data_IF_348407507078
#
_entry.id   IF_348407507078
#
_cell.length_a   1.000
_cell.length_b   1.000
_cell.length_c   1.000
_cell.angle_alpha   90.00
_cell.angle_beta   90.00
_cell.angle_gamma   90.00
#
_symmetry.space_group_name_H-M   'P 1'
#
loop_
_entity.id
_entity.type
_entity.pdbx_description
1 polymer ?
#
# COMPACT_ATOMS: atom_id res chain seq x y z
N UNK A 1 9.92 -5.63 -5.00
CA UNK A 1 9.05 -5.13 -6.30
C UNK A 1 7.72 -5.32 -6.36
N UNK A 2 7.23 -4.48 -6.02
CA UNK A 2 5.55 -4.84 -6.12
C UNK A 2 4.81 -4.77 -7.22
N UNK A 3 5.51 -4.33 -8.22
CA UNK A 3 4.83 -5.08 -9.28
C UNK A 3 5.88 -4.78 -10.47
N UNK A 4 6.30 -5.77 -11.09
CA UNK A 4 7.51 -5.88 -12.01
C UNK A 4 7.18 -4.91 -13.56
N UNK A 5 6.11 -4.55 -13.87
CA UNK A 5 5.47 -3.96 -14.83
C UNK A 5 6.02 -2.00 -14.47
N UNK A 6 5.55 -1.62 -13.41
CA UNK A 6 5.63 -0.29 -13.30
C UNK A 6 7.64 0.18 -12.32
N UNK A 7 8.12 1.13 -13.03
CA UNK A 7 8.66 1.45 -12.64
C UNK A 7 8.81 3.16 -12.26
N UNK A 8 9.10 4.02 -11.19
CA UNK A 8 8.75 5.22 -10.66
C UNK A 8 10.12 5.66 -11.23
N UNK A 9 9.87 6.95 -11.46
CA UNK A 9 11.49 7.62 -11.94
C UNK A 9 10.90 9.50 -11.46
N UNK A 10 11.82 9.82 -11.27
CA UNK A 10 11.87 11.45 -11.28
C UNK A 10 12.02 12.01 -12.93
N UNK A 11 11.29 13.13 -12.80
CA UNK A 11 10.68 13.56 -14.20
C UNK A 11 12.07 15.08 -14.19
N UNK A 12 12.69 14.82 -15.26
CA UNK A 12 13.89 15.87 -15.65
C UNK A 12 13.31 17.25 -15.38
N UNK A 13 14.44 18.07 -14.88
CA UNK A 13 13.63 19.51 -15.48
C UNK A 13 12.71 19.67 -14.10
N UNK A 14 12.46 19.34 -12.91
CA UNK A 14 11.32 19.54 -11.93
C UNK A 14 12.07 19.33 -10.65
N UNK A 15 11.61 19.53 -9.60
CA UNK A 15 11.93 19.27 -8.25
C UNK A 15 11.17 17.84 -8.18
N UNK A 16 10.44 17.79 -7.66
CA UNK A 16 9.95 16.51 -7.18
C UNK A 16 8.75 15.73 -8.28
N UNK A 17 8.57 16.18 -9.23
CA UNK A 17 7.60 15.75 -10.14
C UNK A 17 7.94 14.13 -10.36
N UNK A 18 7.22 13.67 -10.54
CA UNK A 18 7.38 11.82 -10.69
C UNK A 18 6.28 11.46 -12.11
N UNK A 19 7.62 10.58 -12.80
CA UNK A 19 6.84 9.71 -13.99
C UNK A 19 6.72 8.29 -13.47
N UNK A 20 6.01 7.43 -14.54
CA UNK A 20 5.79 5.79 -14.22
C UNK A 20 6.56 5.64 -16.07
N UNK A 21 7.17 4.56 -15.99
CA UNK A 21 8.49 3.68 -17.02
C UNK A 21 7.08 2.34 -16.68
N UNK A 22 6.26 2.07 -18.26
CA UNK A 22 5.25 0.95 -17.85
C UNK A 22 6.23 0.13 -19.12
N UNK A 23 6.96 -1.14 -18.56
CA UNK A 23 7.83 -1.67 -19.25
C UNK A 23 7.31 -2.67 -19.88
N UNK A 24 5.77 -3.16 -19.76
CA UNK A 24 5.11 -4.00 -21.01
C UNK A 24 4.48 -2.87 -21.74
N UNK A 25 5.04 -1.78 -21.99
CA UNK A 25 4.86 -0.76 -22.96
C UNK A 25 5.73 -0.10 -23.68
N UNK A 26 6.76 -0.73 -23.97
CA UNK A 26 8.47 -0.79 -24.58
C UNK A 26 8.81 0.10 -24.02
N UNK A 27 9.02 0.74 -22.57
CA UNK A 27 9.77 1.43 -21.11
C UNK A 27 8.96 2.93 -21.78
N UNK A 28 7.69 2.69 -22.03
CA UNK A 28 6.78 4.43 -22.46
C UNK A 28 6.88 4.88 -20.79
N UNK A 29 7.11 6.12 -20.99
CA UNK A 29 6.95 7.46 -20.31
C UNK A 29 5.82 7.59 -20.29
N UNK A 30 4.76 7.40 -19.02
CA UNK A 30 3.61 7.91 -18.63
C UNK A 30 3.82 9.04 -17.41
N UNK A 31 2.69 9.99 -17.78
CA UNK A 31 2.22 10.71 -15.67
C UNK A 31 1.24 9.26 -15.14
N UNK A 32 1.75 9.91 -13.77
CA UNK A 32 0.87 9.29 -12.74
C UNK A 32 -0.26 9.26 -12.76
N UNK A 33 -0.86 10.24 -13.74
CA UNK A 33 -2.81 11.21 -13.40
C UNK A 33 -2.90 9.86 -14.77
N UNK A 34 -2.48 8.99 -15.40
CA UNK A 34 -3.00 8.18 -16.39
C UNK A 34 -3.08 6.10 -16.07
N UNK A 35 -2.85 6.54 -14.35
CA UNK A 35 -3.06 4.98 -13.83
C UNK A 35 -4.18 4.92 -13.44
N UNK A 36 -4.62 3.49 -13.52
CA UNK A 36 -6.14 3.38 -13.02
C UNK A 36 -6.01 3.34 -11.84
N UNK A 37 -7.27 3.41 -10.71
CA UNK A 37 -7.35 3.29 -9.40
C UNK A 37 -6.06 2.17 -8.33
N UNK A 38 -6.59 1.06 -9.45
CA UNK A 38 -5.53 0.08 -8.22
C UNK A 38 -4.07 0.01 -8.88
N UNK A 39 -3.71 0.57 -10.00
CA UNK A 39 -2.47 1.11 -10.48
C UNK A 39 -1.67 2.28 -9.38
N UNK A 40 -2.71 3.06 -9.20
CA UNK A 40 -2.02 4.00 -8.45
C UNK A 40 -1.95 4.14 -6.86
N UNK A 41 -3.07 3.11 -6.49
CA UNK A 41 -2.04 2.73 -5.11
C UNK A 41 -1.35 1.49 -4.71
N UNK A 42 -0.98 1.11 -5.69
CA UNK A 42 0.18 -0.37 -5.73
C UNK A 42 1.57 0.92 -5.85
N UNK A 43 1.67 2.19 -6.49
CA UNK A 43 2.47 2.77 -6.91
C UNK A 43 2.84 3.58 -5.87
N UNK A 44 1.67 4.08 -4.85
CA UNK A 44 1.63 4.64 -3.87
C UNK A 44 2.36 4.06 -2.60
N UNK A 45 1.45 2.68 -2.36
CA UNK A 45 2.51 1.62 -1.31
C UNK A 45 3.68 1.10 -1.98
N UNK A 46 4.48 1.30 -2.86
CA UNK A 46 5.31 1.40 -3.33
C UNK A 46 6.30 2.43 -3.23
N UNK A 47 5.56 3.10 -3.12
CA UNK A 47 6.83 4.49 -2.23
C UNK A 47 6.70 4.75 -1.10
N UNK A 48 5.37 4.67 -0.89
CA UNK A 48 5.87 4.55 0.46
C UNK A 48 6.59 3.38 1.69
N UNK A 49 7.07 2.53 0.87
CA UNK A 49 7.37 0.92 1.37
C UNK A 49 8.92 1.45 1.26
N UNK A 50 9.31 2.15 0.02
CA UNK A 50 10.74 2.93 -0.37
C UNK A 50 10.57 3.89 0.38
N UNK A 51 9.89 4.68 1.21
CA UNK A 51 10.39 6.10 1.82
C UNK A 51 10.37 5.49 3.52
N UNK A 52 10.09 4.29 3.73
CA UNK A 52 9.69 4.06 4.42
C UNK A 52 11.30 2.86 5.24
N UNK A 53 12.00 2.31 4.12
CA UNK A 53 12.92 2.00 4.18
C UNK A 53 14.41 2.64 4.12
N UNK A 54 13.77 3.98 3.29
CA UNK A 54 15.33 5.19 3.63
C UNK A 54 14.72 5.89 5.09
N UNK A 55 13.73 6.31 5.22
CA UNK A 55 13.45 6.92 6.86
C UNK A 55 13.78 6.08 7.46
N UNK A 56 14.16 4.58 7.90
CA UNK A 56 14.52 3.66 8.95
C UNK A 56 15.94 3.62 8.57
N UNK A 57 17.14 4.13 8.26
CA UNK A 57 18.32 4.31 8.14
C UNK A 57 18.91 5.78 8.54
N UNK A 58 18.12 6.56 8.78
CA UNK A 58 18.19 8.33 9.46
C UNK A 58 17.37 7.88 10.46
N UNK A 59 16.03 7.57 11.01
CA UNK A 59 15.31 7.46 11.83
C UNK A 59 15.01 6.08 12.27
N UNK A 60 14.03 6.23 13.44
CA UNK A 60 13.77 4.60 14.18
C UNK A 60 12.92 4.55 13.96
N UNK A 61 11.88 4.53 12.56
CA UNK A 61 10.29 4.54 11.97
C UNK A 61 10.26 3.85 11.69
N UNK A 62 9.68 2.13 13.25
CA UNK A 62 9.13 1.54 12.54
C UNK A 62 7.56 0.86 12.01
N UNK A 63 6.86 1.67 11.94
CA UNK A 63 5.60 2.10 12.04
C UNK A 63 4.92 2.05 10.54
N UNK A 64 4.31 1.86 9.79
CA UNK A 64 3.41 2.59 8.81
C UNK A 64 2.10 2.10 8.58
N UNK A 65 1.11 2.58 8.46
CA UNK A 65 -0.26 2.85 8.32
C UNK A 65 -0.58 3.16 6.88
N UNK A 66 -1.22 2.38 6.37
CA UNK A 66 -2.00 2.02 5.35
C UNK A 66 -3.59 2.15 5.12
N UNK A 67 -4.10 3.59 4.69
CA UNK A 67 -5.60 3.37 4.71
C UNK A 67 -5.76 2.89 3.75
N UNK A 68 -7.69 2.90 3.04
CA UNK A 68 -8.11 2.66 2.55
C UNK A 68 -7.70 2.86 0.63
N UNK A 69 -8.30 1.54 0.14
CA UNK A 69 -6.87 1.55 -1.67
C UNK A 69 -7.13 0.03 -2.05
N UNK A 70 -7.50 -0.84 -1.01
CA UNK A 70 -7.11 -1.92 -1.45
C UNK A 70 -8.90 -2.42 -2.33
N UNK A 71 -9.68 -1.96 -2.12
CA UNK A 71 -10.79 -2.32 -2.38
C UNK A 71 -11.12 -2.03 -4.29
N UNK A 72 -10.14 -1.18 -4.70
CA UNK A 72 -9.76 -1.02 -5.97
C UNK A 72 -8.93 -1.95 -6.87
N UNK A 73 -8.11 -2.86 -6.23
CA UNK A 73 -7.57 -3.94 -6.80
C UNK A 73 -8.28 -4.61 -6.91
N UNK A 74 -7.72 -5.86 -8.10
CA UNK A 74 -8.08 -7.14 -8.48
C UNK A 74 -7.63 -7.96 -7.81
N UNK A 75 -7.99 -9.22 -7.15
CA UNK A 75 -7.58 -10.30 -6.44
C UNK A 75 -5.98 -10.70 -6.65
N UNK A 76 -5.70 -10.82 -7.34
CA UNK A 76 -4.39 -10.84 -7.53
C UNK A 76 -3.16 -10.05 -7.14
N UNK A 77 -3.76 -8.72 -7.48
CA UNK A 77 -3.32 -7.80 -7.03
C UNK A 77 -3.09 -7.76 -5.73
N UNK A 78 -4.48 -7.73 -4.98
CA UNK A 78 -4.82 -7.28 -3.55
C UNK A 78 -3.96 -8.71 -3.01
N UNK A 79 -3.46 -9.82 -3.47
CA UNK A 79 -2.98 -10.68 -3.19
C UNK A 79 -1.39 -10.66 -2.67
N UNK A 80 -1.08 -9.88 -3.85
CA UNK A 80 -0.22 -9.56 -3.69
C UNK A 80 1.37 -7.99 -2.76
N UNK A 81 -0.06 -7.26 -2.59
CA UNK A 81 0.11 -6.18 -2.00
C UNK A 81 0.23 -7.20 -0.35
N UNK A 82 -0.80 -7.53 -0.21
CA UNK A 82 -1.09 -8.33 0.97
C UNK A 82 0.66 -9.12 1.50
N UNK A 83 1.31 -9.81 0.63
CA UNK A 83 2.34 -10.61 0.68
C UNK A 83 3.13 -9.54 0.68
N UNK A 84 3.60 -8.32 0.54
CA UNK A 84 4.42 -7.45 0.43
C UNK A 84 4.43 -6.75 1.83
N UNK A 85 3.16 -6.43 2.25
CA UNK A 85 2.86 -6.17 3.59
C UNK A 85 3.27 -7.12 4.80
N UNK A 86 3.17 -8.32 4.55
CA UNK A 86 3.65 -10.02 5.24
C UNK A 86 5.37 -9.75 5.59
N UNK A 87 5.76 -9.69 4.30
CA UNK A 87 7.25 -9.31 3.88
C UNK A 87 8.05 -8.32 5.15
N UNK A 88 7.31 -7.35 4.66
CA UNK A 88 7.91 -5.98 5.64
C UNK A 88 7.84 -6.23 7.32
N UNK A 89 6.67 -6.86 7.69
CA UNK A 89 6.41 -7.14 9.00
C UNK A 89 7.11 -7.96 9.45
N UNK A 90 7.74 -8.98 8.54
CA UNK A 90 8.62 -9.88 8.99
C UNK A 90 10.48 -9.18 9.44
N UNK A 91 10.40 -8.38 8.64
CA UNK A 91 11.57 -7.39 8.41
C UNK A 91 11.36 -6.24 9.82
N UNK A 92 10.46 -6.56 11.18
CA UNK A 92 10.48 -5.83 12.10
C UNK A 92 10.16 -4.69 12.20
N UNK A 93 8.72 -4.47 10.98
CA UNK A 93 8.22 -3.46 10.71
C UNK A 93 7.12 -3.61 11.18
N UNK A 94 6.51 -2.57 12.45
CA UNK A 94 5.12 -2.76 12.43
C UNK A 94 3.78 -2.26 11.39
N UNK A 95 2.69 -2.84 10.74
CA UNK A 95 1.87 -2.43 9.55
C UNK A 95 0.64 -2.25 9.91
N UNK A 96 0.21 -1.24 10.31
CA UNK A 96 -1.50 -1.04 10.37
C UNK A 96 -2.04 -0.82 8.87
N UNK A 97 -3.10 -1.36 8.65
CA UNK A 97 -3.91 -1.42 7.56
C UNK A 97 -5.66 -1.31 7.83
N UNK A 98 -6.05 -0.16 7.29
CA UNK A 98 -7.51 0.31 7.37
C UNK A 98 -7.86 -0.27 6.38
N UNK A 99 -8.94 -0.79 6.35
CA UNK A 99 -9.72 -1.67 4.94
C UNK A 99 -11.02 -1.95 5.33
N UNK A 100 -11.88 -1.76 4.66
CA UNK A 100 -13.69 -3.02 4.34
C UNK A 100 -13.65 -4.44 3.71
N UNK A 101 -12.28 -4.61 3.03
CA UNK A 101 -12.23 -4.91 2.02
C UNK A 101 -12.02 -6.84 2.75
N UNK A 102 -12.71 -7.75 2.61
CA UNK A 102 -13.02 -9.31 3.46
C UNK A 102 -11.54 -9.99 3.84
N UNK A 103 -10.52 -9.90 2.00
CA UNK A 103 -9.47 -10.99 1.55
C UNK A 103 -8.58 -10.56 2.68
N UNK A 104 -8.64 -9.08 3.08
CA UNK A 104 -7.47 -8.71 3.97
C UNK A 104 -8.06 -8.75 5.59
N UNK A 105 -8.98 -9.29 6.27
CA UNK A 105 -9.65 -10.29 7.42
C UNK A 105 -9.14 -10.91 7.55
N UNK A 106 -9.16 -12.30 6.19
CA UNK A 106 -9.09 -13.45 6.57
C UNK A 106 -7.40 -13.67 7.02
N UNK A 107 -6.69 -12.76 6.08
CA UNK A 107 -5.32 -13.00 5.69
C UNK A 107 -4.73 -12.62 7.15
N UNK A 108 -4.98 -11.78 8.03
CA UNK A 108 -4.13 -10.88 9.01
C UNK A 108 -5.31 -11.30 10.36
N UNK A 109 -4.42 -12.01 11.02
CA UNK A 109 -5.03 -12.82 12.24
C UNK A 109 -5.53 -11.78 13.26
N UNK A 110 -4.51 -10.50 13.81
CA UNK A 110 -4.37 -9.37 14.64
C UNK A 110 -5.41 -8.47 13.63
N UNK A 111 -6.76 -8.21 14.51
CA UNK A 111 -7.84 -7.77 14.08
C UNK A 111 -8.17 -6.26 15.20
N UNK A 112 -8.31 -4.98 14.30
CA UNK A 112 -9.11 -4.27 15.41
C UNK A 112 -10.68 -3.82 14.88
N UNK A 113 -11.57 -4.80 15.50
CA UNK A 113 -12.97 -4.76 14.75
C UNK A 113 -13.35 -3.41 15.25
N UNK A 114 -14.38 -3.05 14.23
CA UNK A 114 -15.12 -1.61 14.97
C UNK A 114 -16.54 -2.33 14.29
N UNK A 115 -17.37 -2.30 15.63
CA UNK A 115 -18.52 -2.35 15.61
C UNK A 115 -19.83 -1.60 16.20
N UNK A 116 -20.38 -1.23 15.36
CA UNK A 116 -21.35 -0.36 14.66
C UNK A 116 -22.64 -0.74 15.95
N UNK A 117 -22.97 0.01 17.09
CA UNK A 117 -24.17 -0.24 17.62
C UNK A 117 -25.48 1.05 17.42
N UNK A 118 -26.67 0.32 17.76
CA UNK A 118 -27.55 1.09 18.14
C UNK A 118 -27.22 2.67 18.60
N UNK A 119 -27.66 3.75 17.96
CA UNK A 119 -27.72 5.32 18.38
C UNK A 119 -26.48 6.23 18.13
N UNK A 120 -26.03 5.61 17.39
CA UNK A 120 -24.79 6.27 16.56
C UNK A 120 -23.31 6.00 17.51
N UNK A 121 -23.45 5.01 17.97
CA UNK A 121 -22.16 4.78 19.10
C UNK A 121 -22.02 3.72 18.11
N UNK A 122 -20.46 3.36 18.46
CA UNK A 122 -19.40 2.64 17.94
C UNK A 122 -18.79 2.03 19.35
N UNK A 123 -18.69 0.14 18.99
CA UNK A 123 -17.78 -0.57 19.75
C UNK A 123 -16.41 -0.58 19.30
N UNK A 124 -15.27 -0.98 19.47
CA UNK A 124 -14.03 -1.53 19.45
C UNK A 124 -13.54 -2.65 19.93
N UNK A 125 -13.49 -3.88 18.92
CA UNK A 125 -13.60 -5.53 19.75
C UNK A 125 -11.86 -5.74 19.11
N UNK A 126 -10.79 -6.56 19.93
CA UNK A 126 -9.88 -7.11 19.53
C UNK A 126 -10.16 -8.48 19.08
N UNK A 127 -10.00 -8.75 17.90
CA UNK A 127 -9.87 -10.01 17.66
C UNK A 127 -8.38 -10.74 17.56
N UNK A 128 -7.66 -11.49 17.92
CA UNK A 128 -6.66 -11.79 17.54
C UNK A 128 -6.71 -13.76 17.57
#
# INVERSE_FOLDING_TARGET
>A
HLYGRYRIVKREGTDLELNIVDTYQADSVRSLFSLSGGESFLVSLALALGLSSLAARQSNIRSLFIDEGFGSLDEQTLDLAISTLENLQAGGKTIGIISHVKELKERIATQVKVVKKNNGVSRVEIAG
#
